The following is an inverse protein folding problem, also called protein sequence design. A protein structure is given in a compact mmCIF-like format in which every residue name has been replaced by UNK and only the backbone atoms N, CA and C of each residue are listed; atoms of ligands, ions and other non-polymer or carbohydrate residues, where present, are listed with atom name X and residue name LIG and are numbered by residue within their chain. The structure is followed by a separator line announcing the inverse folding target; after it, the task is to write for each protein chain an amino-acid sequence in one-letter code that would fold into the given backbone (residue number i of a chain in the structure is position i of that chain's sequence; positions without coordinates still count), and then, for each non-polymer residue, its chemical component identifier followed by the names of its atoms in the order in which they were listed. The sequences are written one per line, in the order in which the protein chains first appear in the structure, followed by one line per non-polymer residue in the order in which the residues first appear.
data_IF_096284119550
#
_entry.id   IF_096284119550
#
_cell.length_a   1.000
_cell.length_b   1.000
_cell.length_c   1.000
_cell.angle_alpha   90.00
_cell.angle_beta   90.00
_cell.angle_gamma   90.00
#
_symmetry.space_group_name_H-M   'P 1'
#
loop_
_entity.id
_entity.type
_entity.pdbx_description
1 polymer ?
#
# COMPACT_ATOMS: atom_id res chain seq x y z
N UNK A 1 4.21 -4.61 28.06
CA UNK A 1 4.25 -4.83 26.18
C UNK A 1 2.75 -4.03 26.10
N UNK A 2 3.44 -2.28 25.50
CA UNK A 2 1.70 -1.60 25.49
C UNK A 2 1.26 -1.86 24.66
N UNK A 3 -0.14 -2.44 24.37
CA UNK A 3 -0.87 -2.62 23.00
C UNK A 3 -1.54 -1.50 22.46
N UNK A 4 -0.89 -0.63 21.90
CA UNK A 4 -1.52 0.86 21.60
C UNK A 4 -2.86 -0.01 20.22
N UNK A 5 -3.55 0.36 21.19
CA UNK A 5 -5.01 0.44 20.33
C UNK A 5 -4.86 0.76 18.98
N UNK A 6 -4.72 0.31 18.07
CA UNK A 6 -4.85 0.95 16.58
C UNK A 6 -6.05 1.61 16.23
N UNK A 7 -6.58 3.28 16.75
CA UNK A 7 -7.50 4.23 16.35
C UNK A 7 -7.64 3.90 15.30
N UNK A 8 -9.38 3.76 15.08
CA UNK A 8 -9.76 3.41 13.38
C UNK A 8 -9.25 4.23 12.49
N UNK A 9 -8.83 5.33 13.21
CA UNK A 9 -8.48 6.72 11.80
C UNK A 9 -7.12 6.18 11.17
N UNK A 10 -6.31 5.10 11.38
CA UNK A 10 -5.02 4.49 11.51
C UNK A 10 -5.39 3.80 10.45
N UNK A 11 -6.46 2.89 10.53
CA UNK A 11 -6.26 1.46 9.53
C UNK A 11 -6.73 2.81 8.43
N UNK A 12 -8.25 3.52 8.33
CA UNK A 12 -8.67 4.14 7.21
C UNK A 12 -7.58 5.02 6.57
N UNK A 13 -6.61 5.56 7.35
CA UNK A 13 -5.30 6.13 6.83
C UNK A 13 -4.82 4.93 5.92
N UNK A 14 -4.43 3.85 6.02
CA UNK A 14 -3.19 2.43 5.95
C UNK A 14 -4.19 2.34 4.70
N UNK A 15 -5.32 1.85 4.33
CA UNK A 15 -6.15 1.50 3.48
C UNK A 15 -6.67 2.78 2.76
N UNK A 16 -6.26 3.65 2.74
CA UNK A 16 -6.13 5.44 1.80
C UNK A 16 -5.07 5.06 1.03
N UNK A 17 -3.69 4.99 1.80
CA UNK A 17 -2.54 4.86 1.02
C UNK A 17 -2.52 3.76 0.09
N UNK A 18 -3.08 2.53 0.55
CA UNK A 18 -3.04 1.28 -0.39
C UNK A 18 -3.88 1.81 -2.03
N UNK A 19 -4.25 2.64 -1.71
CA UNK A 19 -5.68 3.08 -2.91
C UNK A 19 -4.98 4.20 -3.40
N UNK A 20 -4.04 4.68 -3.39
CA UNK A 20 -3.33 6.00 -3.57
C UNK A 20 -2.24 4.98 -4.69
N UNK A 21 -1.67 4.20 -4.13
CA UNK A 21 -0.50 3.92 -4.60
C UNK A 21 -0.93 2.98 -5.53
N UNK A 22 -2.41 1.97 -5.69
CA UNK A 22 -2.89 1.37 -6.82
C UNK A 22 -3.46 1.99 -7.65
N UNK A 23 -3.95 3.11 -7.75
CA UNK A 23 -3.91 4.55 -8.79
C UNK A 23 -2.99 4.94 -9.35
N UNK A 24 -1.49 5.29 -8.91
CA UNK A 24 -0.05 5.34 -9.36
C UNK A 24 0.22 4.23 -10.36
N UNK A 25 0.44 2.80 -9.40
CA UNK A 25 0.60 1.46 -10.18
C UNK A 25 0.20 1.62 -11.77
N UNK A 26 -1.65 2.34 -11.73
CA UNK A 26 -2.26 2.00 -13.44
C UNK A 26 -1.69 3.03 -13.80
N UNK A 27 -1.71 4.67 -13.22
CA UNK A 27 -0.99 5.45 -14.12
C UNK A 27 0.17 5.18 -14.69
N UNK A 28 1.01 4.63 -14.26
CA UNK A 28 2.43 4.07 -14.72
C UNK A 28 2.32 2.95 -15.44
N UNK A 29 1.02 1.98 -15.69
CA UNK A 29 1.20 1.57 -16.71
C UNK A 29 0.55 1.64 -17.87
N UNK A 30 -0.60 2.70 -17.65
CA UNK A 30 -0.92 3.22 -18.73
C UNK A 30 0.01 4.09 -19.39
N UNK A 31 1.25 4.98 -18.46
CA UNK A 31 2.47 5.21 -19.08
C UNK A 31 3.33 4.83 -19.92
N UNK A 32 3.42 3.76 -19.68
CA UNK A 32 4.25 2.84 -20.23
C UNK A 32 4.06 2.47 -21.11
N UNK A 33 2.84 1.87 -21.56
CA UNK A 33 2.04 2.04 -23.06
C UNK A 33 2.21 2.70 -24.04
N UNK A 34 2.15 4.12 -23.67
CA UNK A 34 2.12 5.29 -24.55
C UNK A 34 3.96 5.42 -24.66
N UNK A 35 4.70 5.00 -24.14
CA UNK A 35 6.34 5.36 -24.60
C UNK A 35 7.38 4.17 -25.18
N UNK A 36 7.31 4.53 -26.51
CA UNK A 36 8.53 3.81 -27.01
C UNK A 36 10.04 3.87 -26.65
N UNK A 37 10.56 4.67 -26.26
CA UNK A 37 11.61 4.66 -25.51
C UNK A 37 11.90 3.74 -24.39
N UNK A 38 13.29 2.87 -24.78
CA UNK A 38 13.24 2.06 -24.35
C UNK A 38 13.85 1.97 -22.76
N UNK A 39 14.66 2.80 -22.89
CA UNK A 39 15.35 3.52 -21.66
C UNK A 39 14.10 4.21 -20.88
N UNK A 40 13.09 5.03 -20.77
CA UNK A 40 12.23 5.04 -20.65
C UNK A 40 11.30 4.21 -19.82
N UNK A 41 10.98 3.73 -20.76
CA UNK A 41 10.30 2.27 -20.34
C UNK A 41 10.45 1.26 -18.79
N UNK A 42 11.80 1.31 -19.17
CA UNK A 42 12.74 0.78 -18.07
C UNK A 42 12.56 1.55 -16.76
N UNK A 43 12.92 2.85 -16.90
CA UNK A 43 12.78 3.51 -15.43
C UNK A 43 11.48 3.34 -14.86
N UNK A 44 10.46 3.20 -15.81
CA UNK A 44 8.58 3.34 -15.60
C UNK A 44 8.39 2.16 -14.73
N UNK A 45 9.13 0.89 -15.32
CA UNK A 45 9.03 -0.54 -14.73
C UNK A 45 9.56 -0.52 -13.23
N UNK A 46 10.49 0.37 -13.22
CA UNK A 46 11.59 0.36 -11.80
C UNK A 46 10.46 1.28 -11.14
N UNK A 47 9.64 2.31 -11.12
CA UNK A 47 8.78 2.88 -10.28
C UNK A 47 7.53 1.95 -10.30
N UNK A 48 7.28 1.44 -11.12
CA UNK A 48 5.97 0.04 -10.72
C UNK A 48 6.55 -1.00 -9.73
N UNK A 49 7.90 -1.46 -9.96
CA UNK A 49 8.60 -1.92 -8.91
C UNK A 49 8.20 -1.31 -7.60
N UNK A 50 8.61 -0.57 -7.35
CA UNK A 50 8.83 0.57 -6.26
C UNK A 50 7.10 0.40 -5.02
N UNK A 51 6.20 1.04 -6.48
CA UNK A 51 4.58 1.15 -6.06
C UNK A 51 4.43 0.02 -5.72
N UNK A 52 4.60 -1.30 -6.01
CA UNK A 52 4.35 -2.68 -5.77
C UNK A 52 4.37 -3.18 -4.30
N UNK A 53 5.67 -2.89 -4.03
CA UNK A 53 6.53 -2.77 -2.58
C UNK A 53 5.81 -1.69 -1.86
N UNK A 54 5.47 -0.80 -2.03
CA UNK A 54 4.98 0.34 -0.92
C UNK A 54 3.44 -0.18 -0.96
N UNK A 55 2.83 -0.69 -1.95
CA UNK A 55 0.86 -1.67 -1.40
C UNK A 55 1.25 -3.04 -0.79
N UNK A 56 2.50 -3.89 -0.85
CA UNK A 56 2.69 -4.69 -0.26
C UNK A 56 3.14 -4.52 1.46
N UNK A 57 3.83 -3.66 1.33
CA UNK A 57 4.18 -3.40 2.92
C UNK A 57 2.82 -2.81 3.45
N UNK A 58 2.29 -1.79 3.03
CA UNK A 58 0.84 -0.90 3.93
C UNK A 58 -0.26 -2.22 3.74
N UNK A 59 0.02 -3.08 2.80
CA UNK A 59 -1.14 -4.32 2.90
C UNK A 59 -0.77 -4.91 4.29
N UNK A 60 0.32 -5.80 4.54
CA UNK A 60 0.81 -6.35 5.62
C UNK A 60 0.81 -5.77 7.00
N UNK A 61 1.05 -4.21 6.72
CA UNK A 61 0.77 -3.40 7.80
C UNK A 61 -1.02 -3.09 8.30
N UNK A 62 -1.59 -2.80 6.97
CA UNK A 62 -3.55 -3.00 7.48
C UNK A 62 -3.77 -4.53 8.12
N UNK A 63 -2.84 -5.73 7.76
CA UNK A 63 -3.33 -6.59 8.52
C UNK A 63 -2.58 -6.77 10.02
N UNK A 64 -1.81 -6.60 10.28
CA UNK A 64 -1.26 -6.37 11.99
C UNK A 64 -2.12 -5.25 12.51
N UNK A 65 -2.42 -4.54 11.97
CA UNK A 65 -3.37 -3.35 12.50
C UNK A 65 -4.58 -3.78 12.81
N UNK A 66 -5.11 -4.77 12.10
CA UNK A 66 -6.98 -5.41 12.15
C UNK A 66 -6.76 -6.87 13.03
N UNK A 67 -5.76 -7.66 13.01
CA UNK A 67 -5.25 -8.38 14.05
C UNK A 67 -5.34 -8.08 15.50
N UNK A 68 -4.38 -7.02 15.57
CA UNK A 68 -4.00 -6.31 17.00
C UNK A 68 -5.82 -5.52 17.60
N UNK A 69 -6.96 -5.47 16.33
CA UNK A 69 -7.90 -4.53 16.81
C UNK A 69 -8.85 -5.75 17.20
N UNK A 70 -8.90 -7.25 16.42
CA UNK A 70 -9.81 -8.63 17.02
C UNK A 70 -9.01 -8.68 18.42
N UNK A 71 -8.19 -9.05 18.66
CA UNK A 71 -7.33 -9.41 20.16
C UNK A 71 -7.72 -8.43 21.43
N UNK A 72 -7.94 -7.88 21.18
CA UNK A 72 -8.33 -6.82 22.16
C UNK A 72 -9.99 -6.58 22.28
N UNK A 73 -10.46 -6.93 21.27
CA UNK A 73 -12.23 -7.12 21.41
C UNK A 73 -12.55 -8.36 22.31
N UNK A 74 -11.99 -9.45 22.19
CA UNK A 74 -12.64 -10.81 22.92
C UNK A 74 -11.79 -10.92 24.25
N UNK A 75 -10.92 -9.54 24.94
CA UNK A 75 -10.25 -9.12 26.13
C UNK A 75 -11.30 -8.61 27.00
N UNK A 76 -12.39 -8.00 26.74
CA UNK A 76 -13.36 -7.01 27.03
C UNK A 76 -14.74 -8.10 27.59
#
# INVERSE_FOLDING_TARGET
MVFAIVAPPLVSKIERIIDLDLEVLKSLAELAEDINDPVLRNLIANMVGEENGNVRFFTLLLLLANGNNNTNKDRR
#
